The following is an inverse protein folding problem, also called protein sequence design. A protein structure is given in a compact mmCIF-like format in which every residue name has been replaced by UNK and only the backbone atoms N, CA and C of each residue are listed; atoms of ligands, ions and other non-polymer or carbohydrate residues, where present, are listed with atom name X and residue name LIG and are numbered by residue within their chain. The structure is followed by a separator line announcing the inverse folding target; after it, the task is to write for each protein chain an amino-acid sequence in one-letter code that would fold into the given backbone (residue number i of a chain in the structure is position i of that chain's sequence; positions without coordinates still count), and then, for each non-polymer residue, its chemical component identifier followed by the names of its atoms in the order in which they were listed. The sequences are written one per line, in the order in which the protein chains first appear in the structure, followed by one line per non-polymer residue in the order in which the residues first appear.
data_IF_029617661587
#
_entry.id   IF_029617661587
#
_cell.length_a   1.000
_cell.length_b   1.000
_cell.length_c   1.000
_cell.angle_alpha   90.00
_cell.angle_beta   90.00
_cell.angle_gamma   90.00
#
_symmetry.space_group_name_H-M   'P 1'
#
loop_
_entity.id
_entity.type
_entity.pdbx_description
1 polymer ?
#
# COMPACT_ATOMS: atom_id res chain seq x y z
N UNK A 1 -23.63 -14.12 -23.78
CA UNK A 1 -22.32 -14.23 -23.45
C UNK A 1 -21.99 -12.89 -22.19
N UNK A 2 -21.99 -13.18 -21.23
CA UNK A 2 -21.92 -12.43 -19.85
C UNK A 2 -20.91 -11.48 -19.95
N UNK A 3 -21.41 -9.71 -19.76
CA UNK A 3 -20.37 -9.09 -19.50
C UNK A 3 -19.73 -9.14 -18.44
N UNK A 4 -18.33 -9.47 -17.79
CA UNK A 4 -18.18 -9.54 -16.53
C UNK A 4 -16.57 -9.45 -16.58
N UNK A 5 -16.00 -8.52 -16.11
CA UNK A 5 -14.83 -7.15 -16.24
C UNK A 5 -15.26 -6.09 -15.71
N UNK A 6 -16.00 -5.56 -14.80
CA UNK A 6 -15.93 -4.51 -14.32
C UNK A 6 -14.38 -4.12 -13.48
N UNK A 7 -13.34 -3.36 -14.31
CA UNK A 7 -12.50 -3.24 -13.63
C UNK A 7 -12.26 -2.44 -12.29
N UNK A 8 -12.29 -3.38 -11.29
CA UNK A 8 -12.66 -2.92 -9.98
C UNK A 8 -11.39 -1.75 -9.38
N UNK A 9 -11.45 -0.45 -9.45
CA UNK A 9 -11.04 0.64 -9.50
C UNK A 9 -10.56 0.38 -8.38
N UNK A 10 -8.99 0.15 -8.00
CA UNK A 10 -8.24 -0.61 -6.55
C UNK A 10 -8.30 1.35 -6.20
N UNK A 11 -8.48 1.09 -4.38
CA UNK A 11 -8.58 2.05 -3.85
C UNK A 11 -7.37 2.75 -3.75
N UNK A 12 -7.02 4.31 -3.68
CA UNK A 12 -6.33 5.08 -3.64
C UNK A 12 -5.25 4.57 -2.40
N UNK A 13 -4.04 4.50 -2.83
CA UNK A 13 -2.78 4.15 -1.76
C UNK A 13 -2.92 5.49 -0.73
N UNK A 14 -2.79 5.64 0.51
CA UNK A 14 -2.35 6.60 1.68
C UNK A 14 -1.19 6.98 1.30
N UNK A 15 -1.11 8.40 2.15
CA UNK A 15 0.63 8.80 2.57
C UNK A 15 1.23 7.64 3.62
N UNK A 16 2.19 7.55 4.01
CA UNK A 16 2.94 6.86 4.88
C UNK A 16 2.60 7.62 6.58
N UNK A 17 2.33 6.64 7.28
CA UNK A 17 1.93 7.30 8.57
C UNK A 17 2.44 7.73 9.38
N UNK A 18 3.91 7.77 9.33
CA UNK A 18 5.01 7.73 10.16
C UNK A 18 5.59 8.94 9.79
N UNK A 19 5.44 9.48 8.18
CA UNK A 19 6.45 10.85 8.40
C UNK A 19 5.66 11.60 7.11
N UNK A 20 3.87 10.99 6.86
CA UNK A 20 2.74 11.66 5.88
C UNK A 20 3.92 11.75 4.37
N UNK A 21 5.14 11.05 3.98
CA UNK A 21 5.68 11.19 2.30
C UNK A 21 4.49 10.22 2.50
N UNK A 22 5.14 10.19 0.64
CA UNK A 22 4.02 9.03 -0.42
C UNK A 22 4.98 7.93 -0.16
N UNK A 23 3.98 7.04 -0.46
CA UNK A 23 5.05 5.48 -0.40
C UNK A 23 5.42 5.41 -2.17
N UNK A 24 6.20 4.36 -2.09
CA UNK A 24 6.84 3.98 -3.05
C UNK A 24 5.88 2.66 -3.74
N UNK A 25 6.01 2.18 -4.59
CA UNK A 25 5.08 0.91 -5.17
C UNK A 25 5.97 0.13 -6.47
N UNK A 26 6.40 -1.18 -5.90
CA UNK A 26 6.98 -2.13 -7.24
C UNK A 26 6.27 -3.37 -7.24
N UNK A 27 5.81 -4.02 -8.03
CA UNK A 27 6.05 -5.33 -8.28
C UNK A 27 6.71 -6.70 -7.56
N UNK A 28 5.84 -7.33 -6.44
CA UNK A 28 6.57 -8.50 -6.10
C UNK A 28 5.81 -9.63 -6.37
N UNK A 29 7.15 -10.63 -6.09
CA UNK A 29 6.66 -12.05 -6.09
C UNK A 29 6.85 -12.44 -8.00
N UNK A 30 6.70 -13.86 -7.93
CA UNK A 30 6.84 -13.95 -9.39
C UNK A 30 6.30 -13.23 -10.36
N UNK A 31 7.36 -12.94 -11.56
CA UNK A 31 6.72 -12.04 -12.48
C UNK A 31 5.94 -11.09 -12.22
N UNK A 32 6.44 -10.59 -10.94
CA UNK A 32 5.46 -9.08 -10.32
C UNK A 32 4.17 -8.89 -10.34
N UNK A 33 3.79 -10.06 -10.28
CA UNK A 33 2.38 -10.22 -10.12
C UNK A 33 1.44 -9.55 -8.55
N UNK A 34 2.26 -9.55 -7.67
CA UNK A 34 2.12 -8.77 -6.88
C UNK A 34 2.08 -7.23 -6.48
N UNK A 35 1.97 -6.87 -5.33
CA UNK A 35 2.06 -5.60 -5.04
C UNK A 35 2.47 -4.97 -3.83
N UNK A 36 4.32 -4.83 -3.93
CA UNK A 36 5.12 -4.35 -2.40
C UNK A 36 4.89 -2.42 -2.49
N UNK A 37 4.13 -1.95 -1.05
CA UNK A 37 4.09 -0.75 -1.20
C UNK A 37 5.07 -0.58 0.17
N UNK A 38 6.15 0.61 0.00
CA UNK A 38 7.00 0.82 1.34
C UNK A 38 7.41 2.48 1.15
N UNK A 39 7.71 3.04 2.24
CA UNK A 39 8.00 4.28 2.47
C UNK A 39 9.59 4.09 2.60
N UNK A 40 10.26 4.66 1.86
CA UNK A 40 12.05 4.93 2.43
C UNK A 40 11.90 5.94 2.27
N UNK A 41 12.11 7.05 3.61
CA UNK A 41 13.04 8.03 4.03
C UNK A 41 13.68 7.92 5.55
N UNK A 42 14.73 9.24 5.25
CA UNK A 42 15.74 9.14 6.45
C UNK A 42 14.97 9.21 7.93
N UNK A 43 13.95 9.90 7.93
CA UNK A 43 13.34 10.21 9.19
C UNK A 43 11.96 8.64 9.60
N UNK A 44 12.18 7.75 8.19
CA UNK A 44 10.58 6.90 8.50
C UNK A 44 11.34 5.60 8.56
N UNK A 45 10.46 4.55 10.09
CA UNK A 45 10.35 3.47 10.21
C UNK A 45 10.43 2.87 9.08
N UNK A 46 10.78 2.70 7.79
CA UNK A 46 10.86 1.98 6.33
C UNK A 46 10.04 1.15 6.70
N UNK A 47 8.62 1.53 6.68
CA UNK A 47 6.93 0.18 6.76
C UNK A 47 7.42 -0.08 5.21
N UNK A 48 6.99 -1.83 5.24
CA UNK A 48 6.24 -1.94 3.96
C UNK A 48 5.29 -3.03 3.91
N UNK A 49 4.36 -3.05 2.53
CA UNK A 49 3.72 -4.03 2.81
C UNK A 49 3.49 -5.25 1.38
N UNK A 50 3.63 -6.35 1.54
CA UNK A 50 3.73 -6.86 0.13
C UNK A 50 2.51 -7.64 0.14
N UNK A 51 1.87 -8.28 -0.63
CA UNK A 51 0.79 -8.96 -1.28
C UNK A 51 0.80 -9.74 -2.74
N UNK A 52 0.36 -10.51 -2.97
CA UNK A 52 0.10 -10.86 -4.46
C UNK A 52 -1.05 -10.48 -5.22
N UNK A 53 -1.94 -10.26 -3.86
CA UNK A 53 -3.20 -9.24 -4.22
C UNK A 53 -2.99 -7.65 -4.31
N UNK A 54 -3.34 -6.99 -5.43
CA UNK A 54 -2.62 -5.37 -5.32
C UNK A 54 -3.83 -5.06 -4.32
N UNK A 55 -5.27 -5.30 -4.06
CA UNK A 55 -5.91 -4.90 -3.47
C UNK A 55 -5.87 -4.79 -2.00
N UNK A 56 -5.60 -6.45 -1.56
CA UNK A 56 -5.06 -6.74 -0.68
C UNK A 56 -3.64 -5.82 -0.16
N UNK A 57 -2.64 -5.86 -0.30
CA UNK A 57 -1.33 -4.89 -0.55
C UNK A 57 -1.78 -3.61 0.15
N UNK A 58 -2.82 -2.72 -0.85
CA UNK A 58 -3.43 -1.57 -0.60
C UNK A 58 -4.16 -1.51 0.57
N UNK A 59 -5.12 -2.41 0.94
CA UNK A 59 -6.20 -2.47 2.10
C UNK A 59 -5.51 -2.49 3.33
N UNK A 60 -4.25 -3.50 3.46
CA UNK A 60 -3.39 -3.90 4.12
C UNK A 60 -2.40 -2.41 4.65
N UNK A 61 -1.49 -1.67 3.51
CA UNK A 61 -1.39 -0.60 3.71
C UNK A 61 -2.25 0.37 4.95
N UNK A 62 -3.10 0.77 4.01
CA UNK A 62 -4.21 1.55 4.61
C UNK A 62 -5.01 1.72 5.63
N UNK A 63 -4.76 -0.03 6.24
CA UNK A 63 -5.39 -0.11 7.87
C UNK A 63 -4.90 0.31 8.31
N UNK A 64 -3.39 0.19 8.33
CA UNK A 64 -2.09 0.71 8.85
C UNK A 64 -2.20 2.22 9.59
N UNK A 65 -2.88 3.08 8.82
CA UNK A 65 -2.75 4.80 9.36
C UNK A 65 -3.80 5.36 10.31
N UNK A 66 -4.31 4.25 11.09
CA UNK A 66 -4.85 5.22 12.27
C UNK A 66 -4.29 4.87 13.53
N UNK A 67 -2.87 4.67 13.98
CA UNK A 67 -2.14 4.73 14.82
C UNK A 67 -1.23 6.57 14.21
N UNK A 68 -2.25 7.18 14.66
CA UNK A 68 -1.82 8.83 15.00
C UNK A 68 -1.48 9.12 16.62
N UNK A 69 0.14 9.00 16.21
CA UNK A 69 0.28 9.35 17.04
C UNK A 69 0.30 10.66 17.21
N UNK A 70 -0.52 11.06 18.43
CA UNK A 70 -0.76 12.47 19.21
C UNK A 70 0.48 12.73 19.49
N UNK A 71 1.20 13.84 19.09
CA UNK A 71 2.34 15.24 19.56
C UNK A 71 2.04 15.60 21.27
N UNK A 72 2.37 14.59 22.12
CA UNK A 72 2.10 15.02 23.69
C UNK A 72 3.18 16.30 23.96
#
# INVERSE_FOLDING_TARGET
MTPYASATKLPKIKPCPFCGSEPETMGSGDGQRGLMIQCIGADCPNPHASYYDHGAAIAVWNRRANSVREPT
#
